data_IF_653683479569
#
_entry.id   IF_653683479569
#
_cell.length_a   1.000
_cell.length_b   1.000
_cell.length_c   1.000
_cell.angle_alpha   90.00
_cell.angle_beta   90.00
_cell.angle_gamma   90.00
#
_symmetry.space_group_name_H-M   'P 1'
#
loop_
_entity.id
_entity.type
_entity.pdbx_description
1 polymer ?
#
# COMPACT_ATOMS: atom_id res chain seq x y z
N UNK A 1 -1.71 21.68 -25.13
CA UNK A 1 -1.43 21.70 -23.84
C UNK A 1 -2.16 20.34 -22.93
N UNK A 2 -1.83 19.53 -22.58
CA UNK A 2 -2.81 18.66 -21.89
C UNK A 2 -3.12 18.96 -20.48
N UNK A 3 -4.50 19.58 -20.20
CA UNK A 3 -4.97 19.91 -19.53
C UNK A 3 -5.18 18.62 -18.26
N UNK A 4 -5.21 18.90 -17.17
CA UNK A 4 -5.52 18.31 -16.09
C UNK A 4 -6.60 17.27 -16.09
N UNK A 5 -7.86 17.58 -17.23
CA UNK A 5 -9.51 16.88 -17.43
C UNK A 5 -8.74 15.95 -18.27
N UNK A 6 -7.83 16.25 -18.85
CA UNK A 6 -7.39 14.83 -19.95
C UNK A 6 -7.06 13.67 -18.71
N UNK A 7 -6.18 13.88 -17.99
CA UNK A 7 -5.28 13.31 -16.91
C UNK A 7 -6.48 12.49 -16.49
N UNK A 8 -7.56 13.35 -15.46
CA UNK A 8 -8.65 12.37 -15.29
C UNK A 8 -9.40 11.79 -15.62
N UNK A 9 -9.36 11.99 -17.13
CA UNK A 9 -10.01 10.98 -17.97
C UNK A 9 -9.61 9.84 -18.48
N UNK A 10 -8.55 9.67 -18.20
CA UNK A 10 -7.35 8.76 -18.55
C UNK A 10 -7.46 7.76 -17.23
N UNK A 11 -7.36 8.63 -15.72
CA UNK A 11 -7.56 7.83 -15.12
C UNK A 11 -8.76 6.93 -14.64
N UNK A 12 -10.06 7.55 -15.00
CA UNK A 12 -11.63 7.24 -14.61
C UNK A 12 -11.32 5.88 -16.01
N UNK A 13 -10.89 6.09 -16.62
CA UNK A 13 -11.23 5.10 -18.11
C UNK A 13 -10.49 3.57 -17.21
N UNK A 14 -9.28 4.35 -16.94
CA UNK A 14 -8.33 2.74 -16.06
C UNK A 14 -9.30 2.27 -14.93
N UNK A 15 -9.96 3.03 -14.23
CA UNK A 15 -11.11 2.70 -13.27
C UNK A 15 -11.99 1.87 -13.39
N UNK A 16 -12.79 1.99 -14.47
CA UNK A 16 -13.58 1.09 -15.35
C UNK A 16 -13.18 -0.03 -15.92
N UNK A 17 -11.87 0.08 -16.49
CA UNK A 17 -11.54 -1.15 -17.12
C UNK A 17 -11.46 -2.52 -16.24
N UNK A 18 -10.55 -1.62 -14.67
CA UNK A 18 -9.92 -2.60 -13.86
C UNK A 18 -11.75 -3.33 -13.11
N UNK A 19 -12.82 -2.13 -12.66
CA UNK A 19 -13.84 -2.81 -12.56
C UNK A 19 -14.53 -3.82 -13.39
N UNK A 20 -14.35 -3.92 -14.82
CA UNK A 20 -14.71 -4.75 -16.07
C UNK A 20 -14.37 -5.77 -16.12
N UNK A 21 -12.58 -5.41 -15.62
CA UNK A 21 -11.75 -6.84 -15.04
C UNK A 21 -12.22 -7.99 -14.25
N UNK A 22 -12.63 -7.16 -13.29
CA UNK A 22 -12.97 -7.68 -11.79
C UNK A 22 -14.55 -8.28 -11.97
N UNK A 23 -15.71 -8.01 -13.22
CA UNK A 23 -16.54 -8.24 -12.86
C UNK A 23 -16.44 -9.85 -13.86
N UNK A 24 -15.28 -9.90 -14.77
CA UNK A 24 -15.61 -11.26 -15.38
C UNK A 24 -14.62 -12.07 -14.34
N UNK A 25 -14.51 -12.03 -13.18
CA UNK A 25 -14.16 -13.02 -12.34
C UNK A 25 -12.53 -14.10 -12.74
N UNK A 26 -11.80 -13.38 -13.70
CA UNK A 26 -10.28 -14.20 -14.36
C UNK A 26 -8.99 -13.68 -13.36
N UNK A 27 -8.97 -14.30 -12.19
CA UNK A 27 -7.62 -13.86 -11.41
C UNK A 27 -6.66 -13.69 -12.69
N UNK A 28 -6.33 -14.73 -13.77
CA UNK A 28 -5.47 -14.54 -14.47
C UNK A 28 -4.83 -13.50 -15.32
N UNK A 29 -6.60 -12.25 -16.28
CA UNK A 29 -6.26 -11.39 -16.73
C UNK A 29 -6.42 -10.29 -15.93
N UNK A 30 -6.73 -10.02 -14.40
CA UNK A 30 -6.51 -9.11 -13.41
C UNK A 30 -5.12 -8.82 -13.15
N UNK A 31 -3.90 -10.27 -13.25
CA UNK A 31 -2.77 -10.25 -12.56
C UNK A 31 -1.91 -9.77 -13.93
N UNK A 32 -2.36 -9.89 -14.75
CA UNK A 32 -2.05 -9.50 -16.11
C UNK A 32 -1.91 -8.17 -16.32
N UNK A 33 -3.23 -7.64 -15.97
CA UNK A 33 -3.29 -6.31 -16.49
C UNK A 33 -2.26 -5.19 -15.37
N UNK A 34 -2.68 -5.72 -13.82
CA UNK A 34 -1.94 -5.22 -12.97
C UNK A 34 -0.65 -5.08 -13.40
N UNK A 35 0.39 -6.10 -13.81
CA UNK A 35 1.51 -6.58 -13.93
C UNK A 35 1.95 -5.37 -15.56
N UNK A 36 1.10 -5.33 -16.40
CA UNK A 36 1.00 -3.97 -17.44
C UNK A 36 1.02 -2.40 -17.22
N UNK A 37 -0.11 -2.70 -16.21
CA UNK A 37 0.22 -0.91 -15.60
C UNK A 37 1.11 -0.94 -14.68
N UNK A 38 1.81 -1.50 -14.36
CA UNK A 38 3.29 -1.21 -13.77
C UNK A 38 4.32 -0.71 -14.30
N UNK A 39 4.32 -1.21 -15.68
CA UNK A 39 5.31 -0.98 -16.87
C UNK A 39 5.10 0.47 -17.28
N UNK A 40 3.75 0.75 -17.59
CA UNK A 40 3.25 2.17 -18.23
C UNK A 40 2.88 3.12 -17.41
N UNK A 41 2.97 2.88 -15.42
CA UNK A 41 2.53 4.41 -14.85
C UNK A 41 3.68 4.09 -13.83
N UNK A 42 3.80 5.39 -13.17
CA UNK A 42 4.50 5.11 -12.02
C UNK A 42 3.22 4.56 -10.89
N UNK A 43 4.45 3.67 -9.48
CA UNK A 43 3.75 3.30 -9.06
C UNK A 43 2.83 4.53 -8.13
N UNK A 44 3.12 5.65 -7.60
CA UNK A 44 2.31 6.31 -7.21
C UNK A 44 1.41 6.79 -7.69
N UNK A 45 1.24 7.24 -8.38
CA UNK A 45 0.03 7.45 -9.50
C UNK A 45 -0.96 6.10 -9.58
N UNK A 46 -0.47 4.84 -9.63
CA UNK A 46 -1.53 3.68 -9.86
C UNK A 46 -2.10 3.83 -8.43
N UNK A 47 -1.24 3.94 -7.40
CA UNK A 47 -2.08 3.44 -5.96
C UNK A 47 -3.35 4.68 -5.87
N UNK A 48 -2.76 6.03 -6.14
CA UNK A 48 -3.45 6.80 -5.75
C UNK A 48 -5.04 7.08 -6.27
N UNK A 49 -4.99 6.75 -7.89
CA UNK A 49 -5.81 7.05 -8.76
C UNK A 49 -6.61 6.16 -9.47
N UNK A 50 -6.04 4.84 -9.59
CA UNK A 50 -6.72 3.95 -9.89
C UNK A 50 -6.99 2.68 -8.65
N UNK A 51 -5.90 1.83 -7.75
CA UNK A 51 -5.82 0.90 -7.00
C UNK A 51 -6.83 1.24 -5.73
N UNK A 52 -6.30 2.65 -5.27
CA UNK A 52 -7.49 3.15 -4.00
C UNK A 52 -8.95 3.57 -4.38
N UNK A 53 -9.30 3.89 -5.58
CA UNK A 53 -10.55 4.43 -6.00
C UNK A 53 -11.06 3.31 -6.25
N UNK A 54 -10.66 2.25 -6.97
CA UNK A 54 -11.45 0.90 -7.24
C UNK A 54 -11.66 0.42 -6.03
N UNK A 55 -10.86 0.14 -4.74
CA UNK A 55 -11.41 -0.60 -3.63
C UNK A 55 -12.34 0.05 -3.01
N UNK A 56 -12.28 1.67 -2.95
CA UNK A 56 -13.15 2.54 -2.52
C UNK A 56 -15.00 2.13 -2.85
N UNK A 57 -14.58 2.22 -4.65
CA UNK A 57 -15.79 1.50 -5.06
C UNK A 57 -16.33 0.41 -4.85
N UNK A 58 -15.70 -1.04 -4.54
CA UNK A 58 -15.50 -1.89 -4.06
C UNK A 58 -16.35 -2.44 -2.66
N UNK A 59 -16.07 -1.22 -1.38
CA UNK A 59 -16.91 -1.30 -0.43
C UNK A 59 -17.92 -0.88 -0.03
N UNK A 60 -18.33 0.49 -2.01
CA UNK A 60 -19.38 0.71 -1.50
C UNK A 60 -20.48 0.04 -2.55
N UNK A 61 -19.93 -1.41 -3.35
CA UNK A 61 -21.27 -2.12 -3.86
C UNK A 61 -21.23 -3.09 -2.97
N UNK A 62 -22.81 -3.11 -2.82
CA UNK A 62 -23.39 -4.29 -1.58
C UNK A 62 -23.62 -5.58 -1.98
N UNK A 63 -23.67 -5.97 -3.77
CA UNK A 63 -24.00 -6.88 -3.97
C UNK A 63 -22.96 -8.25 -4.79
N UNK A 64 -21.95 -7.77 -4.98
CA UNK A 64 -20.65 -8.93 -5.34
C UNK A 64 -19.93 -8.00 -4.46
N UNK A 65 -19.50 -6.84 -3.60
CA UNK A 65 -18.41 -6.68 -3.34
C UNK A 65 -16.89 -7.31 -2.92
N UNK A 66 -17.92 -8.55 -1.62
CA UNK A 66 -16.79 -9.00 -1.08
C UNK A 66 -15.68 -9.99 -1.84
N UNK A 67 -16.60 -10.91 -2.89
CA UNK A 67 -15.32 -11.43 -3.55
C UNK A 67 -14.93 -10.68 -4.35
N UNK A 68 -15.26 -10.02 -4.67
CA UNK A 68 -14.14 -9.26 -5.84
C UNK A 68 -13.53 -8.24 -5.03
N UNK A 69 -13.58 -7.78 -4.38
CA UNK A 69 -12.74 -6.88 -3.53
C UNK A 69 -11.37 -7.84 -2.66
N UNK A 70 -11.94 -9.32 -2.22
CA UNK A 70 -10.97 -10.25 -2.01
C UNK A 70 -10.33 -10.62 -3.20
N UNK A 71 -10.50 -11.22 -4.35
CA UNK A 71 -9.57 -11.18 -5.57
C UNK A 71 -8.84 -10.05 -5.82
N UNK A 72 -9.45 -8.46 -6.10
CA UNK A 72 -8.59 -7.68 -6.31
C UNK A 72 -7.30 -7.51 -5.22
N UNK A 73 -7.34 -7.52 -4.28
CA UNK A 73 -6.81 -7.34 -2.61
C UNK A 73 -5.59 -8.30 -3.01
N UNK A 74 -5.93 -9.71 -2.98
CA UNK A 74 -5.04 -11.08 -3.24
C UNK A 74 -3.73 -10.61 -4.55
N UNK A 75 -5.11 -10.01 -5.58
CA UNK A 75 -4.00 -9.77 -6.65
C UNK A 75 -3.05 -8.11 -6.09
N UNK A 76 -3.36 -7.35 -5.85
CA UNK A 76 -2.15 -6.31 -5.31
C UNK A 76 -1.41 -6.83 -4.44
N UNK A 77 -1.56 -7.78 -3.12
CA UNK A 77 -0.58 -7.95 -2.58
C UNK A 77 0.76 -9.03 -3.36
N UNK A 78 -0.36 -9.93 -4.20
CA UNK A 78 0.32 -10.74 -4.51
C UNK A 78 1.89 -9.98 -5.73
N UNK A 79 1.49 -8.86 -6.14
CA UNK A 79 2.17 -8.29 -6.94
C UNK A 79 3.00 -7.40 -6.46
N UNK A 80 2.55 -6.45 -4.95
CA UNK A 80 3.61 -5.50 -4.18
C UNK A 80 4.16 -6.53 -3.53
N UNK A 81 4.35 -7.88 -2.99
CA UNK A 81 4.86 -8.99 -2.64
C UNK A 81 6.12 -9.32 -3.79
N UNK A 82 5.77 -9.54 -4.69
CA UNK A 82 6.92 -9.92 -5.99
C UNK A 82 7.94 -8.45 -6.26
N UNK A 83 7.04 -7.42 -6.19
CA UNK A 83 7.76 -6.10 -6.64
C UNK A 83 9.23 -5.72 -5.42
N UNK A 84 8.57 -6.07 -4.17
CA UNK A 84 9.17 -6.44 -2.96
C UNK A 84 10.75 -7.10 -2.91
N UNK A 85 10.60 -7.91 -3.31
CA UNK A 85 11.15 -8.99 -3.55
C UNK A 85 12.46 -8.79 -4.57
N UNK A 86 11.97 -8.27 -5.70
CA UNK A 86 13.04 -7.68 -6.87
C UNK A 86 13.79 -6.31 -6.05
N UNK A 87 13.08 -5.70 -5.40
CA UNK A 87 13.57 -4.09 -5.10
C UNK A 87 14.95 -4.69 -4.09
N UNK A 88 14.57 -5.54 -3.58
CA UNK A 88 16.06 -6.09 -2.55
C UNK A 88 17.21 -6.32 -3.21
N UNK A 89 17.04 -7.04 -4.10
CA UNK A 89 18.13 -6.84 -5.25
C UNK A 89 19.26 -6.08 -5.33
N UNK A 90 18.48 -4.54 -5.05
CA UNK A 90 19.14 -3.22 -5.20
C UNK A 90 19.95 -2.92 -4.36
N UNK A 91 20.24 -2.46 -4.11
CA UNK A 91 21.03 -1.27 -2.88
C UNK A 91 19.61 -0.12 -2.30
N UNK A 92 19.73 -0.54 -0.91
CA UNK A 92 18.50 -0.17 0.31
C UNK A 92 18.76 -0.07 1.77
N UNK A 93 18.01 0.79 2.08
CA UNK A 93 17.99 0.47 3.43
C UNK A 93 17.20 -0.40 4.02
N UNK A 94 17.29 -1.21 4.88
CA UNK A 94 16.20 -2.06 5.71
C UNK A 94 15.31 -1.26 6.51
N UNK A 95 14.50 -1.59 7.00
CA UNK A 95 13.07 -1.01 7.51
C UNK A 95 12.14 -2.32 7.69
N UNK A 96 11.15 -2.30 9.20
CA UNK A 96 10.11 -3.00 9.07
C UNK A 96 8.92 -2.22 8.95
N UNK A 97 7.92 -2.58 8.55
CA UNK A 97 6.33 -1.69 8.43
C UNK A 97 5.63 -2.53 9.01
N UNK A 98 4.76 -1.84 9.80
CA UNK A 98 3.96 -2.26 10.57
C UNK A 98 2.21 -1.21 10.55
N UNK A 99 1.39 -2.05 10.83
CA UNK A 99 0.59 -1.09 10.69
C UNK A 99 -0.18 -0.79 12.33
N UNK A 100 -0.55 0.08 12.62
CA UNK A 100 -0.71 0.17 14.10
C UNK A 100 -2.32 0.46 14.29
N UNK A 101 -2.94 -0.55 14.99
CA UNK A 101 -4.68 -0.88 14.91
C UNK A 101 -5.23 -0.45 13.64
N UNK A 102 -4.39 -0.79 12.21
CA UNK A 102 -5.56 -0.58 10.86
C UNK A 102 -5.53 -1.68 10.17
N UNK A 103 -6.79 -2.79 10.21
CA UNK A 103 -6.90 -3.83 9.62
C UNK A 103 -7.54 -3.71 8.13
N UNK A 104 -6.38 -3.19 7.60
CA UNK A 104 -6.57 -3.06 5.76
C UNK A 104 -5.05 -3.64 5.28
N UNK A 105 -4.84 -4.84 4.94
CA UNK A 105 -4.28 -5.75 4.48
C UNK A 105 -3.31 -5.28 2.79
N UNK A 106 -4.75 -5.07 2.22
CA UNK A 106 -4.20 -5.00 0.91
C UNK A 106 -3.48 -3.31 1.15
N UNK A 107 -3.73 -2.15 1.72
CA UNK A 107 -3.42 -1.05 2.05
C UNK A 107 -1.90 -0.66 2.47
N UNK A 108 -1.76 -1.77 3.43
CA UNK A 108 -0.74 -2.02 4.02
C UNK A 108 0.98 -2.66 2.97
N UNK A 109 -0.13 -3.70 2.40
CA UNK A 109 1.25 -4.19 1.28
C UNK A 109 1.21 -2.62 -0.09
N UNK A 110 0.39 -1.99 -0.04
CA UNK A 110 0.47 -0.95 -1.03
C UNK A 110 1.45 -0.03 -0.44
N UNK A 111 1.45 0.46 0.61
CA UNK A 111 2.42 1.30 0.90
C UNK A 111 3.68 0.79 1.62
N UNK A 112 4.05 -0.31 1.53
CA UNK A 112 5.43 -1.16 1.42
C UNK A 112 5.80 -0.93 -0.16
N UNK A 113 5.39 -1.30 -0.99
CA UNK A 113 5.30 -1.56 -2.37
C UNK A 113 5.75 0.11 -2.86
N UNK A 114 5.27 1.31 -2.34
CA UNK A 114 5.31 2.48 -2.27
C UNK A 114 7.15 3.25 -1.93
N UNK A 115 6.89 2.27 -0.71
CA UNK A 115 8.27 2.59 0.40
C UNK A 115 9.36 2.19 -0.35
N UNK A 116 9.21 0.55 -0.98
CA UNK A 116 10.38 0.26 -1.77
C UNK A 116 11.10 1.07 -2.76
N UNK A 117 10.20 2.05 -3.72
CA UNK A 117 10.34 3.05 -4.54
C UNK A 117 11.46 3.83 -4.28
N UNK A 118 11.25 4.46 -2.83
CA UNK A 118 11.92 5.49 -1.92
C UNK A 118 13.70 4.96 -1.43
N UNK A 119 13.81 3.68 -2.01
CA UNK A 119 14.97 3.05 -1.34
C UNK A 119 14.81 2.46 -0.29
N UNK A 120 13.62 1.35 0.34
CA UNK A 120 13.56 0.76 1.61
C UNK A 120 13.88 -0.76 1.49
N UNK A 121 14.08 -1.30 1.94
CA UNK A 121 14.14 -2.64 1.49
C UNK A 121 12.95 -2.99 3.09
N UNK A 122 11.89 -3.07 2.39
CA UNK A 122 10.84 -3.10 3.44
C UNK A 122 10.33 -4.99 3.80
N UNK A 123 10.57 -5.03 5.23
CA UNK A 123 10.03 -5.89 5.71
C UNK A 123 8.48 -5.74 6.32
N UNK A 124 7.46 -6.74 5.68
CA UNK A 124 6.24 -6.52 6.38
C UNK A 124 5.59 -7.23 7.50
N UNK A 125 4.98 -6.05 8.92
CA UNK A 125 4.35 -7.27 9.40
C UNK A 125 3.04 -7.45 9.45
N UNK A 126 2.93 -8.76 8.69
CA UNK A 126 1.42 -9.00 8.10
C UNK A 126 0.18 -8.58 8.91
N UNK A 127 0.06 -8.51 10.31
CA UNK A 127 -0.83 -8.47 11.08
C UNK A 127 -0.98 -6.96 11.62
N UNK A 128 -2.12 -6.36 12.16
CA UNK A 128 -2.14 -5.15 12.67
C UNK A 128 -1.88 -5.46 14.23
N UNK A 129 -0.87 -4.53 14.47
CA UNK A 129 -0.31 -4.64 15.96
C UNK A 129 -1.19 -3.64 16.53
N UNK A 130 -1.59 -3.83 17.82
CA UNK A 130 -2.24 -2.88 18.86
C UNK A 130 -1.28 -1.85 19.51
N UNK A 131 -0.01 -2.24 19.44
CA UNK A 131 1.16 -1.29 19.89
C UNK A 131 2.45 -1.07 19.74
N UNK A 132 2.89 -0.58 18.91
CA UNK A 132 4.15 -0.73 18.79
C UNK A 132 5.40 -0.93 19.70
N UNK A 133 6.26 -1.98 19.11
CA UNK A 133 7.71 -2.10 20.69
C UNK A 133 8.59 -1.54 19.87
N UNK A 134 8.78 -0.77 19.79
CA UNK A 134 10.77 -0.45 19.15
C UNK A 134 11.98 -0.94 20.11
N UNK A 135 11.57 -1.73 21.15
CA UNK A 135 12.54 -1.86 22.07
C UNK A 135 12.82 -3.26 21.49
N UNK A 136 12.32 -4.24 20.76
CA UNK A 136 11.70 -5.21 19.95
C UNK A 136 13.03 -5.44 18.93
N UNK A 137 13.29 -3.91 17.99
CA UNK A 137 14.07 -3.87 17.38
C UNK A 137 14.91 -2.75 17.54
N UNK A 138 15.76 -2.65 18.12
CA UNK A 138 16.69 -2.04 18.55
C UNK A 138 17.27 -1.06 18.10
N UNK A 139 17.75 -1.79 16.78
CA UNK A 139 19.33 -1.11 16.23
C UNK A 139 18.31 -0.67 14.39
N UNK A 140 16.91 -1.37 14.58
CA UNK A 140 16.27 -1.37 12.84
C UNK A 140 15.41 -0.10 13.03
N UNK A 141 15.27 0.25 11.37
CA UNK A 141 13.96 1.41 11.43
C UNK A 141 12.96 0.74 11.30
N UNK A 142 12.17 1.34 12.16
CA UNK A 142 10.59 0.58 12.50
C UNK A 142 9.77 1.75 11.40
N UNK A 143 8.75 1.51 10.67
CA UNK A 143 8.10 2.67 9.70
C UNK A 143 6.60 1.69 10.30
N UNK A 144 5.81 2.77 10.94
CA UNK A 144 4.54 2.33 11.46
C UNK A 144 3.49 3.87 10.33
N UNK A 145 2.26 2.76 9.84
CA UNK A 145 1.53 3.16 9.38
C UNK A 145 0.32 3.01 9.97
N UNK A 146 -0.36 4.56 9.95
CA UNK A 146 -1.87 4.77 10.82
C UNK A 146 -2.94 4.25 10.01
N UNK A 147 -2.48 4.64 8.66
CA UNK A 147 -3.80 4.88 7.87
C UNK A 147 -4.31 6.13 7.40
N UNK A 148 -4.43 6.90 8.80
CA UNK A 148 -4.70 8.34 8.64
C UNK A 148 -4.00 9.34 9.56
N UNK A 149 -3.61 10.38 9.45
CA UNK A 149 -2.91 11.38 10.50
C UNK A 149 -2.86 10.90 12.07
N UNK A 150 -1.67 10.83 12.47
CA UNK A 150 -1.01 9.84 13.57
C UNK A 150 -2.15 10.70 14.62
N UNK A 151 -2.41 10.20 15.88
CA UNK A 151 -3.18 10.85 16.57
C UNK A 151 -2.16 11.64 17.68
N UNK A 152 -2.58 12.81 18.73
CA UNK A 152 -1.64 13.79 19.40
C UNK A 152 -1.11 12.70 20.39
N UNK A 153 -1.59 11.64 20.60
CA UNK A 153 -1.55 10.14 21.76
C UNK A 153 -0.12 9.96 20.44
N UNK A 154 -0.45 9.17 19.58
CA UNK A 154 0.48 8.40 18.98
C UNK A 154 1.80 9.57 18.33
N UNK A 155 1.68 10.92 18.49
CA UNK A 155 2.96 11.86 18.29
C UNK A 155 3.55 11.45 19.14
N UNK A 156 2.41 11.76 20.64
CA UNK A 156 3.57 12.04 21.89
C UNK A 156 4.66 10.45 22.01
N UNK A 157 3.87 9.72 21.61
CA UNK A 157 4.88 8.00 22.10
C UNK A 157 5.92 8.08 20.34
N UNK A 158 5.62 8.67 19.79
CA UNK A 158 6.58 8.85 18.47
C UNK A 158 7.93 9.51 19.22
N UNK A 159 7.29 11.04 19.94
CA UNK A 159 8.65 11.50 20.29
C UNK A 159 9.39 11.07 21.43
N UNK A 160 8.40 10.06 22.37
CA UNK A 160 9.14 9.50 23.74
C UNK A 160 10.41 8.25 22.84
N UNK A 161 9.90 7.07 21.79
CA UNK A 161 10.69 6.66 21.35
C UNK A 161 11.86 7.23 20.84
N UNK A 162 11.90 8.50 20.26
CA UNK A 162 12.97 8.93 19.52
C UNK A 162 14.22 9.63 20.84
N UNK A 163 13.11 9.76 22.03
CA UNK A 163 14.47 10.50 22.91
C UNK A 163 15.27 9.24 23.53
N UNK A 164 14.21 8.02 23.55
CA UNK A 164 15.02 6.76 23.76
C UNK A 164 16.06 6.18 22.50
N UNK A 165 16.06 6.65 21.77
CA UNK A 165 17.30 6.32 21.00
C UNK A 165 16.83 5.59 19.60
N UNK A 166 15.63 5.22 19.87
CA UNK A 166 14.48 4.35 18.83
C UNK A 166 14.42 5.13 17.30
N UNK A 167 14.58 4.27 16.30
CA UNK A 167 14.06 4.55 15.23
C UNK A 167 12.86 4.71 14.56
N UNK A 168 12.11 5.18 14.90
CA UNK A 168 10.41 5.28 14.85
C UNK A 168 10.14 6.26 13.98
N UNK A 169 9.77 5.94 12.61
CA UNK A 169 9.21 6.80 11.29
C UNK A 169 7.06 6.76 11.62
N UNK A 170 7.01 8.00 11.37
CA UNK A 170 5.43 7.65 10.83
C UNK A 170 5.63 7.91 9.51
N UNK A 171 4.46 6.13 8.44
CA UNK A 171 4.19 6.82 7.32
C UNK A 171 2.96 7.29 7.07
N UNK A 172 2.46 8.77 6.49
CA UNK A 172 1.54 9.32 6.32
C UNK A 172 1.09 9.11 4.80
N UNK A 173 0.29 8.67 4.72
CA UNK A 173 -0.58 8.43 3.34
C UNK A 173 -0.71 9.75 2.40
#
# INVERSE_FOLDING_TARGET
ETTSQDTQDDWSRLQEEMMSILRMANPAKLRARIISLGREYPVDQLINHVYLPVRQRLVLDHNTSRIMSSMFDGALIEYAAASLFEMRRKPGKEAILMAWNVEERARLWLEAWRLSLSGWHISVLADPIESPRPELFPTQTLIVWTGMAPTRRQNELLQHWGEQGYKVIFHAP
#
